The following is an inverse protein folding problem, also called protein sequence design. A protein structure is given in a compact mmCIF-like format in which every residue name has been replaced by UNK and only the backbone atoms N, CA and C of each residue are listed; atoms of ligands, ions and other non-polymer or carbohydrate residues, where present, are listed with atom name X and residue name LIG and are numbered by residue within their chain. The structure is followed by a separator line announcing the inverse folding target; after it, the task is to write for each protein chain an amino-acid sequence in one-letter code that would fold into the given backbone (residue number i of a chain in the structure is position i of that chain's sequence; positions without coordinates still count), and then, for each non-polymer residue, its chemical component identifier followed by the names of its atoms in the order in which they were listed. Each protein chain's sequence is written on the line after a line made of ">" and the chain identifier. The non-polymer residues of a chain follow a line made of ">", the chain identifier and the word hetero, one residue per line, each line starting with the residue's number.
data_IF_007789438260
#
_entry.id   IF_007789438260
#
_cell.length_a   1.000
_cell.length_b   1.000
_cell.length_c   1.000
_cell.angle_alpha   90.00
_cell.angle_beta   90.00
_cell.angle_gamma   90.00
#
_symmetry.space_group_name_H-M   'P 1'
#
loop_
_entity.id
_entity.type
_entity.pdbx_description
1 polymer ?
#
# COMPACT_ATOMS: atom_id res chain seq x y z
N UNK A 1 17.97 7.16 0.60
CA UNK A 1 18.19 7.74 2.22
C UNK A 1 20.07 7.57 2.91
N UNK A 2 20.43 7.86 2.63
CA UNK A 2 22.02 7.35 3.47
C UNK A 2 21.30 8.17 4.88
N UNK A 3 20.98 7.83 5.73
CA UNK A 3 21.07 7.88 7.21
C UNK A 3 22.64 7.52 7.50
N UNK A 4 23.52 8.95 8.15
CA UNK A 4 24.62 8.77 9.04
C UNK A 4 24.40 7.79 10.11
N UNK A 5 23.85 6.40 9.62
CA UNK A 5 24.07 4.78 10.71
C UNK A 5 25.70 4.82 10.00
N UNK A 6 26.19 4.03 11.41
CA UNK A 6 27.50 3.19 10.67
C UNK A 6 27.27 2.31 9.66
N UNK A 7 28.19 2.37 8.52
CA UNK A 7 27.82 1.13 7.50
C UNK A 7 28.17 -0.03 8.29
N UNK A 8 27.97 -1.10 8.11
CA UNK A 8 28.47 -2.58 8.36
C UNK A 8 29.46 -2.70 7.22
N UNK A 9 30.62 -2.88 7.76
CA UNK A 9 32.31 -2.89 7.32
C UNK A 9 32.20 -4.25 6.61
N UNK A 10 31.17 -5.24 6.51
CA UNK A 10 30.99 -6.55 5.41
C UNK A 10 30.36 -6.31 4.12
N UNK A 11 29.17 -5.47 4.10
CA UNK A 11 28.13 -4.79 3.47
C UNK A 11 28.31 -3.62 2.84
N UNK A 12 28.89 -2.56 3.20
CA UNK A 12 29.03 -0.87 3.04
C UNK A 12 27.42 -0.97 2.88
N UNK A 13 26.19 -1.19 3.52
CA UNK A 13 25.07 -0.90 3.31
C UNK A 13 24.53 0.27 4.79
N UNK A 14 24.32 0.97 5.06
CA UNK A 14 23.48 1.80 5.76
C UNK A 14 22.85 0.88 6.90
N UNK A 15 23.35 0.93 7.86
CA UNK A 15 22.60 0.05 9.05
C UNK A 15 21.89 1.05 10.24
N UNK A 16 20.42 0.88 10.05
CA UNK A 16 19.57 1.97 10.89
C UNK A 16 20.15 1.53 12.11
N UNK A 17 20.42 1.79 13.18
CA UNK A 17 20.45 1.05 14.26
C UNK A 17 19.78 0.81 14.81
N UNK A 18 19.11 -0.47 15.35
CA UNK A 18 18.14 -1.48 15.74
C UNK A 18 17.68 -0.42 17.04
N UNK A 19 18.75 0.10 17.59
CA UNK A 19 18.88 1.49 18.51
C UNK A 19 17.73 2.55 18.35
N UNK A 20 18.32 3.18 17.28
CA UNK A 20 17.59 4.24 16.69
C UNK A 20 16.11 4.05 15.86
N UNK A 21 16.10 2.89 15.20
CA UNK A 21 14.66 2.52 14.91
C UNK A 21 13.49 2.06 16.48
N UNK A 22 14.15 1.53 17.18
CA UNK A 22 13.20 1.03 18.58
C UNK A 22 12.87 2.58 18.60
N UNK A 23 13.82 3.67 19.12
CA UNK A 23 13.52 4.92 19.86
C UNK A 23 12.43 5.82 18.90
N UNK A 24 12.48 5.62 16.98
CA UNK A 24 11.60 6.55 16.30
C UNK A 24 10.01 5.14 16.71
N UNK A 25 9.62 3.95 16.89
CA UNK A 25 8.94 3.69 17.17
C UNK A 25 8.31 3.37 18.46
N UNK A 26 9.07 3.65 19.15
CA UNK A 26 8.68 4.28 20.88
C UNK A 26 8.17 5.46 20.83
N UNK A 27 8.76 6.61 20.19
CA UNK A 27 8.02 8.18 19.58
C UNK A 27 7.07 7.72 19.16
N UNK A 28 6.51 7.41 17.78
CA UNK A 28 5.17 7.05 17.08
C UNK A 28 4.05 6.51 18.14
N UNK A 29 5.05 5.57 19.04
CA UNK A 29 3.30 4.82 19.83
C UNK A 29 3.31 5.86 20.74
N UNK A 30 3.69 6.70 21.60
CA UNK A 30 3.97 7.49 22.64
C UNK A 30 3.07 9.10 21.90
N UNK A 31 3.34 9.23 20.18
CA UNK A 31 2.56 10.61 19.65
C UNK A 31 1.61 10.42 19.90
N UNK A 32 0.70 11.23 20.33
CA UNK A 32 -0.64 11.71 19.94
C UNK A 32 -1.08 12.16 18.61
N UNK A 33 -0.16 12.50 18.27
CA UNK A 33 -0.42 12.86 16.55
C UNK A 33 -0.55 11.49 15.82
N UNK A 34 -0.22 10.39 16.17
CA UNK A 34 -0.17 9.56 15.43
C UNK A 34 -1.20 9.08 14.46
N UNK A 35 -1.52 9.42 13.02
CA UNK A 35 -2.53 8.37 12.23
C UNK A 35 -2.77 6.93 12.44
N UNK A 36 -3.72 6.02 11.93
CA UNK A 36 -3.96 4.94 11.67
C UNK A 36 -3.01 4.11 10.74
N UNK A 37 -2.37 4.84 9.60
CA UNK A 37 -1.97 4.49 8.82
C UNK A 37 -0.36 4.38 9.45
N UNK A 38 -0.35 5.55 9.96
CA UNK A 38 1.18 5.69 11.04
C UNK A 38 1.74 4.58 11.60
N UNK A 39 0.67 4.04 12.34
CA UNK A 39 0.42 2.84 13.30
C UNK A 39 0.44 1.79 13.00
N UNK A 40 -0.24 1.39 11.88
CA UNK A 40 -0.45 0.26 11.29
C UNK A 40 1.66 0.05 10.62
N UNK A 41 1.43 1.19 10.10
CA UNK A 41 3.29 1.05 9.36
C UNK A 41 4.28 0.42 10.76
N UNK A 42 4.16 1.91 11.69
CA UNK A 42 5.00 1.34 12.64
C UNK A 42 5.32 0.30 13.07
N UNK A 43 3.62 -0.92 13.71
CA UNK A 43 3.82 -2.19 13.76
C UNK A 43 3.93 -3.06 12.71
N UNK A 44 4.47 -3.19 11.48
CA UNK A 44 4.45 -3.69 10.66
C UNK A 44 6.15 -3.77 10.29
N UNK A 45 6.76 -2.55 10.65
CA UNK A 45 8.33 -2.57 11.00
C UNK A 45 8.44 -3.19 12.30
N UNK A 46 7.86 -3.26 13.36
CA UNK A 46 8.19 -4.46 14.43
C UNK A 46 8.29 -6.09 14.14
N UNK A 47 7.96 -6.28 12.75
CA UNK A 47 8.74 -7.65 12.31
C UNK A 47 9.72 -7.86 11.83
N UNK A 48 10.50 -6.80 11.51
CA UNK A 48 11.79 -6.77 10.91
C UNK A 48 13.00 -7.68 11.86
N UNK A 49 13.91 -8.46 11.57
CA UNK A 49 15.00 -8.93 12.48
C UNK A 49 15.32 -8.11 13.47
N UNK A 50 16.14 -7.18 13.19
CA UNK A 50 16.89 -6.83 14.13
C UNK A 50 15.87 -5.82 15.53
N UNK A 51 14.66 -5.46 15.21
CA UNK A 51 13.90 -5.13 16.15
C UNK A 51 12.80 -5.91 16.86
N UNK A 52 12.09 -7.18 16.18
CA UNK A 52 11.49 -8.22 16.48
C UNK A 52 11.59 -8.69 17.64
N UNK A 53 10.64 -8.77 18.42
CA UNK A 53 10.77 -9.17 19.91
C UNK A 53 11.04 -7.95 20.95
N UNK A 54 11.29 -6.72 20.46
CA UNK A 54 12.05 -5.76 21.10
C UNK A 54 10.85 -4.42 21.53
N UNK A 55 9.69 -4.20 20.07
CA UNK A 55 8.48 -3.49 20.10
C UNK A 55 7.39 -3.71 20.90
N UNK A 56 7.08 -2.91 21.35
CA UNK A 56 5.50 -3.36 22.44
C UNK A 56 4.51 -3.28 21.54
N UNK A 57 3.89 -4.29 21.04
CA UNK A 57 3.26 -4.54 20.04
C UNK A 57 1.66 -4.31 20.55
N UNK A 58 1.54 -5.18 21.72
CA UNK A 58 0.34 -4.91 22.45
C UNK A 58 -0.46 -3.40 22.52
N UNK A 59 0.61 -2.58 22.52
CA UNK A 59 0.52 -1.19 22.77
C UNK A 59 0.12 -0.50 21.87
N UNK A 60 0.50 -1.04 20.87
CA UNK A 60 0.21 -0.35 19.21
C UNK A 60 -1.31 -1.03 19.00
N UNK A 61 -1.83 -2.20 18.81
CA UNK A 61 -2.73 -2.92 18.65
C UNK A 61 -3.89 -1.96 19.95
N UNK A 62 -3.92 -1.59 21.01
CA UNK A 62 -4.90 -0.77 21.91
C UNK A 62 -4.90 0.29 21.11
N UNK A 63 -4.20 1.38 20.78
CA UNK A 63 -3.74 2.41 20.60
C UNK A 63 -4.62 2.41 19.22
N UNK A 64 -4.47 1.58 18.20
CA UNK A 64 -5.58 1.46 17.11
C UNK A 64 -6.64 1.12 17.55
N UNK A 65 -7.09 0.10 18.11
CA UNK A 65 -8.22 -0.20 18.36
C UNK A 65 -9.53 0.82 18.92
N UNK A 66 -8.52 1.42 19.74
CA UNK A 66 -9.54 2.93 20.39
C UNK A 66 -9.48 4.44 19.34
N UNK A 67 -7.78 4.26 18.35
CA UNK A 67 -8.34 5.28 17.31
C UNK A 67 -9.24 5.20 16.44
N UNK A 68 -9.04 4.00 15.67
CA UNK A 68 -10.00 3.93 14.91
C UNK A 68 -10.81 2.06 14.45
N UNK A 69 -11.26 1.98 15.87
CA UNK A 69 -12.00 0.50 15.35
C UNK A 69 -12.75 0.33 14.15
N UNK A 70 -13.18 1.14 13.92
CA UNK A 70 -13.83 0.56 12.58
C UNK A 70 -13.31 0.50 10.88
N UNK A 71 -11.65 0.40 11.01
CA UNK A 71 -11.09 -0.17 10.20
C UNK A 71 -10.83 -1.23 10.38
N UNK A 72 -11.06 -2.02 9.20
CA UNK A 72 -10.82 -3.46 9.27
C UNK A 72 -9.07 -4.01 9.24
N UNK A 73 -8.32 -3.08 9.08
CA UNK A 73 -6.85 -3.34 8.67
C UNK A 73 -5.84 -3.56 10.41
N UNK A 74 -6.63 -2.95 11.56
CA UNK A 74 -6.25 -3.29 12.58
C UNK A 74 -6.38 -4.67 13.19
N UNK A 75 -7.13 -5.46 13.00
CA UNK A 75 -8.07 -6.17 13.07
C UNK A 75 -6.81 -8.07 12.94
N UNK A 76 -6.35 -7.59 11.49
CA UNK A 76 -5.69 -9.06 11.06
C UNK A 76 -4.22 -9.40 11.53
N UNK A 77 -3.23 -8.54 12.43
CA UNK A 77 -2.67 -8.81 13.03
C UNK A 77 -2.99 -10.04 14.53
N UNK A 78 -3.72 -9.44 15.01
CA UNK A 78 -4.40 -10.46 16.03
C UNK A 78 -4.95 -11.57 15.26
N UNK A 79 -5.72 -11.52 14.52
CA UNK A 79 -6.54 -12.55 13.79
C UNK A 79 -5.16 -14.10 13.45
N UNK A 80 -4.09 -13.16 12.61
CA UNK A 80 -3.33 -13.88 11.98
C UNK A 80 -2.22 -14.64 13.91
N UNK A 81 -2.28 -14.19 14.86
CA UNK A 81 -2.09 -14.64 16.20
C UNK A 81 -2.74 -15.38 16.82
N UNK A 82 -3.77 -15.22 16.57
CA UNK A 82 -4.93 -16.39 17.29
C UNK A 82 -5.24 -17.44 16.75
N UNK A 83 -5.05 -17.41 15.17
CA UNK A 83 -4.88 -18.81 14.60
C UNK A 83 -3.72 -19.60 14.52
N UNK A 84 -2.49 -18.69 14.44
CA UNK A 84 -1.10 -19.47 15.54
C UNK A 84 -1.55 -20.28 16.23
N UNK A 85 -2.09 -19.82 17.47
CA UNK A 85 -2.53 -20.56 18.79
C UNK A 85 -3.38 -21.49 18.92
N UNK A 86 -4.01 -21.50 17.40
CA UNK A 86 -5.05 -21.92 17.72
C UNK A 86 -6.41 -21.83 19.13
N UNK A 87 -6.35 -20.31 19.04
CA UNK A 87 -7.57 -19.92 19.82
C UNK A 87 -8.59 -19.59 19.63
N UNK A 88 -9.91 -20.75 19.18
CA UNK A 88 -10.83 -20.74 18.85
C UNK A 88 -11.56 -19.58 19.34
N UNK A 89 -11.73 -19.47 20.74
CA UNK A 89 -12.57 -18.34 21.16
C UNK A 89 -11.90 -17.09 20.26
N UNK A 90 -10.94 -16.95 20.48
CA UNK A 90 -9.96 -15.27 20.29
C UNK A 90 -10.69 -14.98 18.72
N UNK A 91 -10.79 -15.97 17.95
CA UNK A 91 -10.34 -16.12 16.52
C UNK A 91 -12.26 -15.64 16.46
N UNK A 92 -12.92 -16.17 16.87
CA UNK A 92 -14.67 -15.78 16.57
C UNK A 92 -14.69 -14.10 17.03
N UNK A 93 -14.54 -14.10 18.46
CA UNK A 93 -14.52 -13.09 18.71
C UNK A 93 -13.82 -11.68 17.55
N UNK A 94 -12.82 -12.16 17.44
CA UNK A 94 -11.74 -10.91 15.98
C UNK A 94 -13.12 -11.37 14.92
N UNK A 95 -13.15 -12.31 14.29
CA UNK A 95 -13.92 -12.56 12.93
C UNK A 95 -15.22 -11.81 13.43
N UNK A 96 -16.52 -11.77 14.10
CA UNK A 96 -17.24 -10.93 14.66
C UNK A 96 -17.03 -9.20 14.48
N UNK A 97 -16.14 -8.71 14.93
CA UNK A 97 -15.23 -7.68 15.29
C UNK A 97 -14.75 -7.01 14.01
N UNK A 98 -14.61 -7.76 12.86
CA UNK A 98 -14.05 -7.47 11.78
C UNK A 98 -15.23 -7.41 10.77
N UNK A 99 -16.41 -8.38 10.91
CA UNK A 99 -17.65 -8.30 10.35
C UNK A 99 -18.30 -6.96 10.65
N UNK A 100 -17.68 -5.85 11.52
CA UNK A 100 -18.95 -4.72 11.75
C UNK A 100 -17.45 -3.76 11.36
N UNK A 101 -16.61 -4.07 10.83
CA UNK A 101 -15.70 -2.67 10.59
C UNK A 101 -16.44 -1.97 8.90
N UNK A 102 -16.00 -0.64 9.27
CA UNK A 102 -17.25 -0.11 8.45
C UNK A 102 -16.01 0.37 6.78
N UNK A 103 -15.10 0.20 7.18
CA UNK A 103 -13.73 0.18 5.67
C UNK A 103 -12.31 -0.39 6.03
N UNK A 104 -11.83 -0.72 5.20
CA UNK A 104 -10.81 -1.15 5.19
C UNK A 104 -9.49 -0.02 4.60
N UNK A 105 -8.63 0.75 5.69
CA UNK A 105 -7.88 1.91 5.08
C UNK A 105 -6.24 1.53 5.16
N UNK A 106 -5.41 1.55 4.20
CA UNK A 106 -4.11 1.51 4.61
C UNK A 106 -3.00 2.46 4.09
N UNK A 107 -3.76 3.22 3.26
CA UNK A 107 -2.78 4.66 2.43
C UNK A 107 -2.83 5.39 3.48
N UNK A 108 -1.55 5.90 3.83
CA UNK A 108 -1.31 7.18 4.55
C UNK A 108 -0.76 7.84 3.25
N UNK A 109 -1.37 9.02 2.81
CA UNK A 109 -0.82 10.51 1.97
C UNK A 109 0.38 10.66 2.26
N UNK A 110 1.26 11.03 1.77
CA UNK A 110 2.66 11.75 1.40
C UNK A 110 1.95 12.97 1.92
N UNK A 111 2.50 13.71 3.66
CA UNK A 111 1.98 15.42 3.72
C UNK A 111 2.91 16.40 3.28
N UNK A 112 2.54 18.19 2.93
CA UNK A 112 3.55 18.72 2.12
C UNK A 112 4.50 18.80 2.92
N UNK A 113 4.39 18.61 4.36
CA UNK A 113 5.40 18.93 5.47
C UNK A 113 7.08 18.18 5.23
N UNK A 114 6.12 16.53 4.61
CA UNK A 114 7.01 15.89 4.81
C UNK A 114 7.71 15.85 3.25
N UNK A 115 7.23 16.49 2.13
CA UNK A 115 7.40 16.67 0.77
C UNK A 115 8.55 17.99 1.20
N UNK A 116 8.45 18.93 1.93
CA UNK A 116 9.51 20.21 2.02
C UNK A 116 10.07 19.61 3.16
N UNK A 117 10.34 18.40 3.36
CA UNK A 117 11.36 18.02 4.28
C UNK A 117 12.32 17.31 3.45
N UNK A 118 11.77 16.85 2.44
CA UNK A 118 13.07 15.85 1.52
C UNK A 118 13.37 16.72 0.71
N UNK A 119 12.58 17.96 0.42
CA UNK A 119 13.35 18.96 -0.51
C UNK A 119 14.30 19.60 0.16
N UNK A 120 14.30 20.33 1.51
CA UNK A 120 15.44 21.01 2.47
C UNK A 120 16.25 19.78 2.39
N UNK A 121 16.19 18.42 2.93
CA UNK A 121 17.64 17.38 2.89
C UNK A 121 18.27 17.44 1.28
N UNK A 122 17.41 17.31 0.59
CA UNK A 122 18.23 17.19 -1.14
C UNK A 122 18.94 18.41 -1.00
N UNK A 123 18.34 19.56 -1.11
CA UNK A 123 19.44 21.10 -0.80
C UNK A 123 20.62 21.20 0.17
N UNK A 124 20.20 20.44 1.29
CA UNK A 124 21.67 20.49 2.24
C UNK A 124 22.32 19.42 2.10
N UNK A 125 21.82 18.33 1.61
CA UNK A 125 22.98 17.16 1.16
C UNK A 125 22.65 16.78 -0.27
N UNK A 126 23.15 17.32 -1.22
CA UNK A 126 23.15 17.29 -1.86
C UNK A 126 24.33 15.89 -3.00
N UNK A 127 23.58 15.25 -3.62
CA UNK A 127 24.10 13.76 -4.10
C UNK A 127 25.71 14.26 -4.58
N UNK A 128 27.00 13.91 -4.78
CA UNK A 128 27.90 13.78 -5.44
C UNK A 128 27.34 13.02 -6.54
N UNK A 129 27.96 13.68 -7.64
CA UNK A 129 27.35 13.08 -9.33
C UNK A 129 28.16 12.01 -9.51
N UNK A 130 29.54 12.36 -8.97
CA UNK A 130 30.29 11.20 -9.97
C UNK A 130 29.64 9.65 -9.25
N UNK A 131 29.38 9.39 -8.10
CA UNK A 131 28.89 8.21 -7.42
C UNK A 131 27.67 7.36 -8.14
N UNK A 132 26.73 8.31 -8.66
CA UNK A 132 25.18 8.33 -8.73
C UNK A 132 25.12 8.30 -10.66
N UNK A 133 25.98 9.03 -11.02
CA UNK A 133 26.43 8.86 -12.66
C UNK A 133 26.82 7.70 -12.80
N UNK A 134 27.66 7.10 -12.30
CA UNK A 134 28.83 5.78 -12.57
C UNK A 134 27.77 4.64 -12.42
N UNK A 135 26.32 4.77 -11.34
CA UNK A 135 25.79 3.69 -10.89
C UNK A 135 24.89 3.41 -11.91
N UNK A 136 24.38 4.65 -12.52
CA UNK A 136 22.78 5.03 -13.31
C UNK A 136 23.38 5.20 -14.57
N UNK A 137 24.19 5.54 -15.21
CA UNK A 137 24.85 5.77 -16.73
C UNK A 137 24.05 5.04 -18.02
N UNK A 138 24.28 3.43 -17.38
CA UNK A 138 23.52 3.15 -18.09
C UNK A 138 21.58 3.06 -18.57
N UNK A 139 21.28 3.74 -17.31
CA UNK A 139 19.46 4.11 -17.20
C UNK A 139 19.45 5.28 -17.04
N UNK A 140 20.28 6.26 -16.73
CA UNK A 140 19.68 7.88 -17.41
C UNK A 140 20.05 8.41 -18.35
N UNK A 141 21.11 7.74 -19.15
CA UNK A 141 21.97 8.61 -20.39
C UNK A 141 22.29 9.82 -20.47
N UNK A 142 21.99 10.74 -21.42
CA UNK A 142 22.63 12.50 -21.56
C UNK A 142 21.82 13.47 -20.38
N UNK A 143 21.26 12.36 -19.27
CA UNK A 143 20.55 13.55 -18.44
C UNK A 143 20.88 14.98 -17.59
N UNK A 144 20.80 15.82 -17.32
CA UNK A 144 21.74 17.41 -16.24
C UNK A 144 21.52 16.23 -14.87
N UNK A 145 22.59 17.48 -14.08
CA UNK A 145 22.34 17.20 -12.85
C UNK A 145 21.07 17.35 -12.37
N UNK A 146 20.16 18.92 -13.03
CA UNK A 146 18.55 19.34 -12.24
C UNK A 146 17.47 18.07 -12.60
N UNK A 147 18.15 16.38 -13.47
CA UNK A 147 17.45 15.93 -13.19
C UNK A 147 17.43 14.59 -12.57
N UNK A 148 18.88 14.49 -12.15
CA UNK A 148 19.13 13.79 -11.32
C UNK A 148 18.56 13.89 -9.85
N UNK A 149 18.84 15.17 -9.37
CA UNK A 149 18.08 15.44 -7.93
C UNK A 149 16.51 15.39 -7.88
N UNK A 150 16.15 15.61 -9.38
CA UNK A 150 14.56 15.39 -9.68
C UNK A 150 14.26 13.77 -9.63
N UNK A 151 15.24 12.59 -10.45
CA UNK A 151 14.85 11.09 -10.07
C UNK A 151 15.17 11.38 -8.05
N UNK A 152 15.91 11.65 -7.55
CA UNK A 152 16.15 11.20 -6.36
C UNK A 152 15.46 11.98 -5.49
N UNK A 153 14.58 12.74 -5.70
CA UNK A 153 13.36 13.16 -4.88
C UNK A 153 12.70 12.55 -5.48
N UNK A 154 12.19 11.86 -6.64
CA UNK A 154 11.02 10.71 -6.78
C UNK A 154 10.60 9.84 -6.49
N UNK A 155 12.01 9.29 -6.42
CA UNK A 155 12.54 8.00 -5.73
C UNK A 155 12.52 7.55 -4.37
N UNK A 156 13.07 8.74 -3.75
CA UNK A 156 12.49 9.01 -2.23
C UNK A 156 10.67 9.16 -1.91
N UNK A 157 10.03 9.52 -2.47
CA UNK A 157 8.69 9.84 -2.27
C UNK A 157 7.92 8.29 -2.90
N UNK A 158 8.42 7.70 -3.95
CA UNK A 158 7.77 6.47 -3.99
C UNK A 158 7.89 5.71 -3.07
N UNK A 159 8.93 5.63 -2.48
CA UNK A 159 9.80 4.81 -1.59
C UNK A 159 8.91 4.72 -0.25
N UNK A 160 8.41 5.76 0.03
CA UNK A 160 7.24 5.90 0.80
C UNK A 160 5.96 5.28 0.60
N UNK A 161 5.38 5.76 -0.69
CA UNK A 161 4.27 5.37 -1.76
C UNK A 161 4.21 3.59 -1.22
N UNK A 162 5.25 3.11 -1.89
CA UNK A 162 5.75 1.66 -2.22
C UNK A 162 5.59 0.95 -0.44
N UNK A 163 6.17 1.99 0.67
CA UNK A 163 5.96 1.31 2.38
C UNK A 163 4.48 1.12 2.27
N UNK A 164 3.40 1.48 2.31
CA UNK A 164 1.85 1.31 2.40
C UNK A 164 1.46 0.37 1.78
N UNK A 165 2.17 -0.42 0.67
CA UNK A 165 1.62 -1.86 0.35
C UNK A 165 2.48 -2.60 1.03
N UNK A 166 3.10 -2.67 1.19
CA UNK A 166 3.96 -3.58 2.24
C UNK A 166 3.27 -3.55 3.89
N UNK A 167 2.20 -2.92 4.22
CA UNK A 167 1.73 -3.09 5.50
C UNK A 167 -0.35 -3.88 4.33
N UNK A 168 0.04 -4.01 3.52
CA UNK A 168 -1.49 -5.36 3.62
C UNK A 168 -0.93 -6.56 4.01
N UNK A 169 -2.20 -6.97 4.60
CA UNK A 169 -2.25 -8.32 5.64
C UNK A 169 -2.41 -9.63 5.02
N UNK A 170 -1.67 -10.40 5.34
CA UNK A 170 -1.96 -11.59 4.72
C UNK A 170 -3.82 -12.22 4.79
N UNK A 171 -3.76 -13.11 4.05
CA UNK A 171 -5.18 -13.29 3.42
C UNK A 171 -5.41 -14.64 4.07
N UNK A 172 -4.62 -15.37 4.28
CA UNK A 172 -5.00 -16.76 4.86
C UNK A 172 -5.22 -16.85 6.16
N UNK A 173 -4.46 -16.15 6.71
CA UNK A 173 -5.22 -16.16 8.67
C UNK A 173 -6.85 -16.49 8.17
N UNK A 174 -7.07 -15.19 7.64
CA UNK A 174 -8.78 -15.10 7.32
C UNK A 174 -9.17 -16.19 6.92
N UNK A 175 -9.23 -16.98 5.70
CA UNK A 175 -9.37 -17.80 5.07
C UNK A 175 -9.99 -19.08 6.05
N UNK A 176 -8.58 -19.25 6.43
CA UNK A 176 -8.13 -20.39 7.71
C UNK A 176 -9.14 -20.28 8.81
N UNK A 177 -9.61 -19.12 9.41
CA UNK A 177 -10.74 -18.25 10.25
C UNK A 177 -11.70 -18.99 9.64
N UNK A 178 -12.47 -18.16 8.12
CA UNK A 178 -13.72 -18.56 7.70
C UNK A 178 -13.43 -19.91 7.65
N UNK A 179 -12.74 -20.70 7.11
CA UNK A 179 -13.21 -22.62 7.23
C UNK A 179 -13.25 -22.91 8.58
N UNK A 180 -12.77 -22.65 9.64
CA UNK A 180 -13.02 -23.39 10.80
C UNK A 180 -14.02 -23.00 11.29
N UNK A 181 -14.63 -21.99 10.91
CA UNK A 181 -16.02 -21.02 11.63
C UNK A 181 -16.97 -21.23 10.66
N UNK A 182 -17.76 -22.13 10.26
CA UNK A 182 -18.50 -22.04 9.57
C UNK A 182 -19.47 -21.55 9.89
N UNK A 183 -20.14 -21.90 11.27
CA UNK A 183 -21.25 -20.70 11.58
C UNK A 183 -21.64 -19.44 11.65
N UNK A 184 -20.33 -18.74 11.02
CA UNK A 184 -20.31 -17.44 11.26
C UNK A 184 -19.75 -17.25 9.66
N UNK A 185 -20.30 -17.82 8.95
CA UNK A 185 -20.16 -17.86 7.50
C UNK A 185 -20.88 -16.18 6.67
N UNK A 186 -21.58 -15.53 7.51
CA UNK A 186 -22.01 -13.98 7.33
C UNK A 186 -20.91 -13.31 7.87
N UNK A 187 -20.49 -13.51 8.88
CA UNK A 187 -19.06 -12.80 9.13
C UNK A 187 -17.81 -12.55 8.19
N UNK A 188 -17.59 -13.81 7.55
CA UNK A 188 -16.89 -13.87 6.42
C UNK A 188 -17.03 -13.23 5.22
N UNK A 189 -18.75 -13.46 5.13
CA UNK A 189 -18.89 -12.61 3.83
C UNK A 189 -19.00 -11.09 4.05
N UNK A 190 -19.54 -10.53 5.34
CA UNK A 190 -19.37 -9.23 5.49
C UNK A 190 -17.96 -8.57 5.41
N UNK A 191 -17.11 -9.34 5.79
CA UNK A 191 -15.53 -8.70 5.86
C UNK A 191 -15.31 -8.71 4.47
N UNK A 192 -15.51 -9.55 3.46
CA UNK A 192 -15.38 -9.70 2.24
C UNK A 192 -15.99 -8.21 1.00
N UNK A 193 -17.17 -8.29 1.62
CA UNK A 193 -17.85 -7.28 1.50
C UNK A 193 -17.45 -5.85 1.40
N UNK A 194 -17.08 -5.73 2.86
CA UNK A 194 -16.32 -4.60 3.35
C UNK A 194 -14.54 -4.29 2.65
N UNK A 195 -14.23 -5.23 2.28
CA UNK A 195 -12.72 -5.11 1.56
C UNK A 195 -13.36 -4.92 0.26
N UNK A 196 -14.18 -5.62 -0.87
CA UNK A 196 -14.37 -5.35 -1.90
C UNK A 196 -14.77 -3.93 -2.39
N UNK A 197 -15.42 -2.98 -1.27
CA UNK A 197 -16.52 -2.37 -1.48
C UNK A 197 -15.80 -1.01 -0.87
N UNK A 198 -15.46 -1.43 -0.07
CA UNK A 198 -14.90 0.49 0.78
C UNK A 198 -13.51 -0.15 1.15
N UNK A 199 -12.42 -0.19 0.43
CA UNK A 199 -11.08 -0.16 0.46
C UNK A 199 -10.71 0.50 -0.30
N UNK A 200 -9.56 1.53 0.37
CA UNK A 200 -8.48 2.08 -0.10
C UNK A 200 -7.56 1.70 -1.59
N UNK A 201 -7.33 0.80 -1.01
CA UNK A 201 -6.32 -0.28 -1.90
C UNK A 201 -6.98 -1.12 -3.10
N UNK A 202 -6.21 -1.19 -4.14
CA UNK A 202 -6.85 -2.37 -5.27
C UNK A 202 -6.34 -3.75 -4.60
N UNK A 203 -5.35 -4.09 -3.70
CA UNK A 203 -5.07 -5.27 -3.06
C UNK A 203 -6.16 -5.69 -2.46
N UNK A 204 -6.54 -4.91 -1.69
CA UNK A 204 -7.24 -5.37 -0.60
C UNK A 204 -9.39 -5.49 -1.65
N UNK A 205 -9.23 -4.79 -2.47
CA UNK A 205 -10.04 -5.00 -3.62
C UNK A 205 -10.31 -6.69 -4.04
N UNK A 206 -8.81 -7.02 -4.37
CA UNK A 206 -8.99 -8.12 -4.52
C UNK A 206 -8.96 -9.48 -3.89
N UNK A 207 -8.30 -9.09 -2.56
CA UNK A 207 -8.69 -9.96 -1.48
C UNK A 207 -9.71 -10.09 -1.07
N UNK A 208 -10.31 -9.19 -1.61
CA UNK A 208 -12.41 -9.24 -0.85
C UNK A 208 -12.89 -10.14 -2.01
N UNK A 209 -12.29 -10.13 -3.21
CA UNK A 209 -12.98 -10.58 -4.36
C UNK A 209 -12.45 -12.38 -4.28
N UNK A 210 -11.28 -12.57 -3.45
CA UNK A 210 -11.16 -13.87 -3.27
C UNK A 210 -11.56 -14.33 -2.02
N UNK A 211 -11.75 -13.70 -0.84
CA UNK A 211 -12.53 -14.12 -0.20
C UNK A 211 -14.27 -14.65 -0.55
N UNK A 212 -14.75 -13.77 -0.76
CA UNK A 212 -15.99 -14.14 -1.17
C UNK A 212 -16.43 -15.34 -2.24
N UNK A 213 -15.40 -15.34 -3.20
CA UNK A 213 -15.16 -17.23 -3.75
C UNK A 213 -15.12 -18.19 -2.82
N UNK A 214 -14.17 -17.95 -1.78
CA UNK A 214 -13.96 -18.73 -1.00
C UNK A 214 -14.65 -19.16 -0.34
N UNK A 215 -15.38 -18.37 0.47
CA UNK A 215 -16.50 -18.57 1.31
C UNK A 215 -17.98 -18.90 0.29
N UNK A 216 -18.26 -18.86 -0.39
CA UNK A 216 -18.70 -19.02 -1.09
C UNK A 216 -18.74 -20.74 -1.60
N UNK A 217 -17.32 -21.00 -1.78
CA UNK A 217 -16.88 -22.45 -2.30
C UNK A 217 -17.39 -23.41 -0.79
N UNK A 218 -16.56 -22.72 0.29
CA UNK A 218 -16.96 -23.29 1.75
C UNK A 218 -18.28 -23.71 1.98
N UNK A 219 -19.04 -23.01 1.78
CA UNK A 219 -20.81 -22.53 2.12
C UNK A 219 -21.52 -23.44 0.96
N UNK A 220 -20.99 -24.12 -0.31
CA UNK A 220 -21.69 -24.96 -1.22
C UNK A 220 -22.56 -23.76 -2.18
N UNK A 221 -22.68 -21.97 -2.45
CA UNK A 221 -23.38 -21.42 -2.62
C UNK A 221 -22.65 -20.67 -4.14
N UNK A 222 -22.84 -21.81 -5.28
CA UNK A 222 -22.57 -22.05 -6.80
C UNK A 222 -22.84 -20.94 -7.07
N UNK A 223 -24.33 -19.99 -7.03
CA UNK A 223 -24.35 -18.45 -7.49
C UNK A 223 -23.85 -17.50 -7.27
N UNK A 224 -23.29 -16.80 -5.43
CA UNK A 224 -22.60 -16.17 -5.40
C UNK A 224 -21.23 -16.57 -5.95
N UNK A 225 -20.65 -17.48 -5.97
CA UNK A 225 -19.00 -17.93 -6.56
C UNK A 225 -19.50 -17.51 -7.64
N UNK A 226 -20.07 -17.77 -8.48
CA UNK A 226 -20.00 -17.23 -10.50
C UNK A 226 -20.29 -15.69 -10.33
N UNK A 227 -20.97 -15.45 -9.22
CA UNK A 227 -21.09 -13.58 -9.52
C UNK A 227 -19.76 -13.34 -8.94
N UNK A 228 -18.94 -13.54 -7.97
CA UNK A 228 -17.60 -13.28 -7.58
C UNK A 228 -16.57 -13.20 -8.60
N UNK A 229 -16.67 -14.19 -9.10
CA UNK A 229 -15.78 -14.60 -10.19
C UNK A 229 -16.09 -13.67 -10.99
N UNK A 230 -16.71 -13.23 -11.38
CA UNK A 230 -17.55 -12.57 -12.98
C UNK A 230 -17.16 -11.10 -12.80
N UNK A 231 -17.71 -10.99 -10.82
CA UNK A 231 -16.97 -9.38 -10.73
C UNK A 231 -15.82 -9.06 -10.41
N UNK A 232 -14.96 -10.16 -10.24
CA UNK A 232 -13.60 -10.08 -10.26
C UNK A 232 -12.48 -10.02 -11.08
N UNK A 233 -13.17 -10.39 -12.34
CA UNK A 233 -12.49 -10.51 -13.45
C UNK A 233 -13.20 -9.23 -14.19
N UNK A 234 -14.35 -8.72 -14.06
CA UNK A 234 -14.51 -7.21 -14.26
C UNK A 234 -14.00 -6.32 -13.45
N UNK A 235 -13.23 -6.37 -12.87
CA UNK A 235 -12.35 -5.18 -11.88
C UNK A 235 -10.98 -5.86 -12.50
N UNK A 236 -10.99 -6.68 -13.03
CA UNK A 236 -9.61 -7.17 -13.27
C UNK A 236 -8.96 -6.54 -14.67
N UNK A 237 -10.78 -6.39 -15.93
CA UNK A 237 -10.52 -6.11 -16.77
C UNK A 237 -10.78 -4.36 -16.60
N UNK A 238 -11.27 -3.55 -15.87
CA UNK A 238 -11.05 -2.29 -15.50
C UNK A 238 -9.81 -1.88 -15.18
N UNK A 239 -8.87 -2.34 -14.81
CA UNK A 239 -7.35 -2.62 -14.09
C UNK A 239 -6.71 -1.92 -15.73
N UNK A 240 -6.90 -3.69 -16.12
CA UNK A 240 -5.93 -3.31 -17.13
C UNK A 240 -6.17 -2.82 -18.57
N UNK A 241 -6.92 -2.41 -18.65
CA UNK A 241 -7.82 -1.40 -19.35
C UNK A 241 -7.53 0.13 -19.23
N UNK A 242 -7.32 0.60 -17.68
CA UNK A 242 -6.20 1.95 -17.46
C UNK A 242 -4.68 1.61 -17.25
N UNK A 243 -3.99 0.68 -17.44
CA UNK A 243 -2.64 0.12 -17.79
C UNK A 243 -2.44 0.03 -19.04
N UNK A 244 -3.40 0.14 -20.27
CA UNK A 244 -3.06 -0.18 -21.59
C UNK A 244 -2.17 1.23 -22.16
N UNK A 245 -2.15 2.26 -21.62
CA UNK A 245 -1.34 3.28 -22.16
C UNK A 245 0.26 3.09 -21.59
N UNK A 246 0.11 2.34 -20.51
CA UNK A 246 1.52 2.47 -19.80
C UNK A 246 2.58 1.61 -21.18
N UNK A 247 1.86 0.57 -21.45
CA UNK A 247 2.76 -0.31 -22.49
C UNK A 247 2.91 0.56 -23.70
N UNK A 248 2.74 1.86 -23.88
CA UNK A 248 2.73 2.26 -24.86
C UNK A 248 3.86 3.80 -24.56
N UNK A 249 4.43 3.72 -23.26
CA UNK A 249 5.53 4.21 -22.40
C UNK A 249 7.05 3.56 -22.97
N UNK A 250 7.90 3.99 -23.80
CA UNK A 250 9.25 3.21 -24.15
C UNK A 250 10.42 3.83 -22.39
N UNK A 251 10.39 5.01 -22.17
CA UNK A 251 11.20 5.38 -21.23
C UNK A 251 10.77 4.54 -19.89
N UNK A 252 11.67 3.74 -19.30
CA UNK A 252 11.50 2.84 -17.77
C UNK A 252 11.33 4.18 -17.26
N UNK A 253 11.77 5.27 -16.88
CA UNK A 253 11.83 6.24 -15.73
C UNK A 253 10.32 6.83 -15.89
N UNK A 254 9.45 6.67 -16.48
CA UNK A 254 7.79 7.81 -16.63
C UNK A 254 7.56 7.46 -15.15
N UNK A 255 7.56 5.84 -14.59
CA UNK A 255 7.15 5.89 -13.25
C UNK A 255 7.97 7.16 -12.36
N UNK A 256 8.55 7.87 -12.37
CA UNK A 256 9.47 8.77 -11.45
C UNK A 256 9.07 10.22 -12.65
N UNK A 257 8.06 10.19 -13.44
CA UNK A 257 7.52 11.46 -13.75
C UNK A 257 6.95 12.36 -12.59
N UNK A 258 7.49 13.36 -12.27
CA UNK A 258 6.82 14.72 -11.35
C UNK A 258 5.36 14.37 -11.22
N UNK A 259 4.89 14.96 -12.11
CA UNK A 259 3.20 14.68 -12.33
C UNK A 259 2.74 13.44 -11.99
N UNK A 260 2.80 12.07 -12.60
CA UNK A 260 2.71 11.16 -12.09
C UNK A 260 3.42 10.79 -10.83
N UNK A 261 4.37 10.62 -10.36
CA UNK A 261 4.32 10.29 -8.61
C UNK A 261 2.93 11.49 -7.78
N UNK A 262 3.67 12.88 -8.11
CA UNK A 262 2.10 13.46 -7.29
C UNK A 262 1.06 13.04 -6.98
N UNK A 263 0.75 12.71 -8.14
CA UNK A 263 -0.72 11.67 -8.48
C UNK A 263 -0.48 10.70 -7.73
N UNK A 264 0.39 9.95 -7.60
CA UNK A 264 0.19 8.60 -6.46
C UNK A 264 0.45 8.84 -5.09
N UNK A 265 1.44 9.66 -4.71
CA UNK A 265 1.81 10.41 -3.13
C UNK A 265 0.76 10.72 -2.60
N UNK A 266 -0.34 12.02 -3.33
CA UNK A 266 -1.12 12.68 -2.58
C UNK A 266 -2.66 12.18 -2.38
N UNK A 267 -2.65 10.85 -3.55
CA UNK A 267 -4.08 10.17 -3.44
C UNK A 267 -4.03 8.96 -1.93
N UNK A 268 -5.50 9.54 -1.57
CA UNK A 268 -6.14 8.99 -0.49
C UNK A 268 -6.57 7.72 -0.90
N UNK A 269 -6.66 7.24 -2.13
CA UNK A 269 -6.89 5.81 -2.87
C UNK A 269 -6.91 5.66 -3.78
N UNK A 270 -5.98 4.47 -4.20
CA UNK A 270 -5.22 3.57 -4.90
C UNK A 270 -5.81 3.79 -6.40
N UNK A 271 -7.26 3.28 -6.15
CA UNK A 271 -8.26 3.29 -7.34
C UNK A 271 -8.19 4.68 -7.87
N UNK A 272 -8.62 5.74 -7.13
CA UNK A 272 -8.81 7.30 -7.79
C UNK A 272 -6.83 7.46 -8.34
N UNK A 273 -6.19 6.74 -7.87
CA UNK A 273 -4.74 7.24 -8.16
C UNK A 273 -4.45 6.90 -9.89
N UNK A 274 -4.91 5.43 -9.91
CA UNK A 274 -5.20 4.75 -11.32
C UNK A 274 -5.00 5.24 -12.10
N UNK A 275 -6.73 6.07 -11.80
CA UNK A 275 -7.90 6.08 -13.12
C UNK A 275 -7.26 8.38 -13.50
N UNK A 276 -6.57 8.69 -12.52
CA UNK A 276 -5.84 9.92 -13.08
C UNK A 276 -4.45 9.65 -13.43
N UNK A 277 -3.88 8.59 -13.07
CA UNK A 277 -2.24 8.57 -13.89
C UNK A 277 -2.72 7.74 -14.79
N UNK A 278 -3.51 6.99 -15.40
CA UNK A 278 -4.22 6.57 -16.78
C UNK A 278 -4.80 8.31 -17.76
N UNK A 279 -5.37 8.77 -16.88
CA UNK A 279 -5.74 10.54 -17.46
C UNK A 279 -4.48 10.97 -17.95
N UNK A 280 -3.46 11.30 -17.18
CA UNK A 280 -2.33 11.79 -16.93
C UNK A 280 -1.22 11.60 -18.41
N UNK A 281 -1.39 10.37 -18.23
CA UNK A 281 -0.42 9.12 -19.60
C UNK A 281 -1.49 9.39 -20.78
N UNK A 282 -2.98 9.24 -20.85
CA UNK A 282 -3.87 9.57 -22.25
C UNK A 282 -3.50 11.15 -22.63
N UNK A 283 -3.15 12.25 -21.85
CA UNK A 283 -3.36 13.55 -22.14
C UNK A 283 -1.78 13.82 -22.95
N UNK A 284 -0.90 13.20 -21.98
CA UNK A 284 0.61 13.10 -22.50
C UNK A 284 0.98 12.41 -23.93
N UNK A 285 0.91 11.49 -23.99
CA UNK A 285 0.56 10.28 -25.07
C UNK A 285 0.02 11.06 -26.20
N UNK A 286 -1.27 11.47 -26.24
CA UNK A 286 -1.99 12.16 -27.54
C UNK A 286 -1.52 13.31 -27.64
N UNK A 287 -1.11 14.32 -26.60
CA UNK A 287 -0.23 15.66 -27.20
C UNK A 287 0.87 15.13 -27.97
N UNK A 288 1.80 14.23 -27.30
CA UNK A 288 3.35 13.94 -28.29
C UNK A 288 2.30 13.14 -29.69
N UNK A 289 1.60 12.73 -30.06
CA UNK A 289 1.13 11.81 -31.51
C UNK A 289 1.51 10.54 -31.08
N UNK A 290 1.62 9.89 -30.02
CA UNK A 290 1.24 8.98 -30.35
C UNK A 290 0.27 7.71 -30.74
N UNK A 291 0.16 6.74 -31.73
CA UNK A 291 -0.55 5.98 -32.47
C UNK A 291 -1.40 4.95 -31.11
N UNK A 292 -2.38 4.69 -30.98
CA UNK A 292 -2.88 3.52 -30.29
C UNK A 292 -3.52 3.73 -28.73
N UNK A 293 -3.05 4.87 -28.95
CA UNK A 293 -3.77 6.12 -27.14
C UNK A 293 -5.01 5.31 -27.56
N UNK A 294 -5.52 4.99 -25.71
CA UNK A 294 -6.42 4.44 -25.68
C UNK A 294 -6.94 5.73 -24.45
N UNK A 295 -8.34 5.77 -24.26
CA UNK A 295 -9.13 6.98 -23.34
C UNK A 295 -9.64 6.18 -22.54
N UNK A 296 -8.99 6.96 -21.20
CA UNK A 296 -9.07 5.73 -19.93
C UNK A 296 -10.59 6.47 -19.65
N UNK A 297 -11.32 6.89 -19.96
CA UNK A 297 -12.96 7.36 -19.50
C UNK A 297 -13.71 6.10 -20.21
N UNK A 298 -13.32 5.60 -21.24
CA UNK A 298 -13.63 4.40 -22.22
C UNK A 298 -13.55 3.02 -20.81
N UNK A 299 -13.13 2.99 -19.89
CA UNK A 299 -12.55 1.97 -19.42
C UNK A 299 -13.84 1.49 -18.00
N UNK A 300 -14.79 3.02 -18.36
CA UNK A 300 -15.31 3.09 -16.97
C UNK A 300 -15.36 3.13 -15.70
N UNK A 301 -14.73 4.67 -15.51
CA UNK A 301 -14.00 5.14 -14.63
C UNK A 301 -15.05 5.16 -12.84
N UNK A 302 -14.46 5.01 -11.89
CA UNK A 302 -15.41 4.60 -10.93
C UNK A 302 -14.89 5.81 -9.65
N UNK A 303 -14.13 6.33 -9.84
CA UNK A 303 -13.58 7.33 -8.26
C UNK A 303 -13.47 8.53 -9.05
N UNK A 304 -13.22 9.04 -10.04
CA UNK A 304 -12.82 10.39 -10.56
C UNK A 304 -14.20 10.89 -11.65
N UNK A 305 -14.86 12.16 -11.31
CA UNK A 305 -15.60 12.54 -12.36
C UNK A 305 -14.50 12.84 -13.25
N UNK A 306 -15.17 13.23 -14.68
CA UNK A 306 -14.21 13.54 -16.03
C UNK A 306 -15.78 14.37 -16.41
N UNK A 307 -15.20 16.06 -15.79
CA UNK A 307 -16.72 16.97 -16.43
C UNK A 307 -16.09 17.10 -18.28
#
# INVERSE_FOLDING_TARGET
>A
MYFAGRLDSKTDSPVFDSKLKLSVLNKIIESESATTPTLLAARSMCKESDVAGKCDVDRFNQKLFIQDPENLNIYFNELNQAVKDADVELIAVILRQMSQAKYSRSLSPISAEFITAVDAYIQENPFAEATILASLEGLLGDRTEVDVNSLMKQSMLQMFYIINFSNIPALQPLIVACEQFQQDAQYCQSIANTLRNRSDTNVMVMMGYGLDEKVSEIFGDAESLTKSQAAQQAFTDYQMCLLQNHALIDDPLYMFDPGFVTIMIQGQHEGANLELGALYFYDKLKDSGHEGVVDPRTCGLRYVEVN
#
